data_IF_589488525391
#
_entry.id   IF_589488525391
#
_cell.length_a   1.000
_cell.length_b   1.000
_cell.length_c   1.000
_cell.angle_alpha   90.00
_cell.angle_beta   90.00
_cell.angle_gamma   90.00
#
_symmetry.space_group_name_H-M   'P 1'
#
loop_
_entity.id
_entity.type
_entity.pdbx_description
1 polymer ?
#
# COMPACT_ATOMS: atom_id res chain seq x y z
N UNK A 1 4.24 19.40 -31.74
CA UNK A 1 4.57 17.61 -31.63
C UNK A 1 3.76 17.51 -29.98
N UNK A 2 2.99 16.67 -30.46
CA UNK A 2 1.77 16.14 -29.22
C UNK A 2 2.55 14.84 -28.89
N UNK A 3 3.05 15.34 -27.13
CA UNK A 3 3.35 13.95 -26.57
C UNK A 3 2.62 12.89 -26.32
N UNK A 4 3.17 11.42 -26.36
CA UNK A 4 2.83 10.26 -26.75
C UNK A 4 1.78 9.76 -25.17
N UNK A 5 0.72 9.82 -25.60
CA UNK A 5 -0.41 9.11 -25.25
C UNK A 5 -0.40 7.80 -24.36
N UNK A 6 0.34 6.95 -24.69
CA UNK A 6 0.78 5.81 -24.61
C UNK A 6 1.22 5.34 -23.12
N UNK A 7 1.37 5.71 -22.10
CA UNK A 7 1.68 5.61 -20.72
C UNK A 7 0.46 5.33 -19.93
N UNK A 8 -0.15 5.90 -20.42
CA UNK A 8 -1.69 6.07 -19.42
C UNK A 8 -2.59 4.40 -20.07
N UNK A 9 -2.08 3.94 -20.27
CA UNK A 9 -3.39 2.30 -20.76
C UNK A 9 -2.87 1.53 -20.08
N UNK A 10 -1.33 1.41 -19.96
CA UNK A 10 -0.68 -0.01 -18.56
C UNK A 10 -1.20 0.30 -17.47
N UNK A 11 -1.47 1.65 -16.94
CA UNK A 11 -1.75 1.43 -15.83
C UNK A 11 -3.54 1.44 -15.25
N UNK A 12 -4.02 1.79 -16.60
CA UNK A 12 -5.33 1.50 -16.39
C UNK A 12 -5.74 -0.33 -16.46
N UNK A 13 -5.04 -0.88 -17.10
CA UNK A 13 -4.90 -2.39 -17.21
C UNK A 13 -4.72 -3.06 -15.69
N UNK A 14 -3.90 -2.68 -15.61
CA UNK A 14 -3.37 -3.33 -14.02
C UNK A 14 -4.15 -2.86 -12.77
N UNK A 15 -5.07 -1.71 -12.80
CA UNK A 15 -6.50 -1.73 -11.42
C UNK A 15 -7.54 -2.68 -11.91
N UNK A 16 -7.70 -2.70 -13.29
CA UNK A 16 -8.89 -3.86 -13.56
C UNK A 16 -8.67 -5.11 -13.58
N UNK A 17 -7.07 -5.46 -14.07
CA UNK A 17 -6.68 -6.51 -13.96
C UNK A 17 -7.14 -7.27 -12.24
N UNK A 18 -6.17 -6.91 -11.33
CA UNK A 18 -6.99 -7.03 -9.76
C UNK A 18 -8.22 -7.05 -9.76
N UNK A 19 -9.72 -6.21 -10.10
CA UNK A 19 -10.80 -6.04 -9.60
C UNK A 19 -11.30 -7.25 -11.04
N UNK A 20 -10.78 -7.90 -12.02
CA UNK A 20 -11.39 -8.91 -12.86
C UNK A 20 -11.40 -10.12 -11.88
N UNK A 21 -10.13 -10.34 -11.49
CA UNK A 21 -9.56 -11.40 -10.18
C UNK A 21 -10.05 -11.38 -9.47
N UNK A 22 -10.45 -10.59 -8.34
CA UNK A 22 -11.21 -10.35 -7.29
C UNK A 22 -12.82 -10.80 -7.93
N UNK A 23 -13.29 -10.67 -9.22
CA UNK A 23 -14.73 -11.00 -9.59
C UNK A 23 -14.99 -13.03 -9.52
N UNK A 24 -13.76 -13.34 -10.02
CA UNK A 24 -13.00 -14.63 -10.26
C UNK A 24 -12.62 -15.30 -8.82
N UNK A 25 -12.73 -14.76 -7.92
CA UNK A 25 -12.05 -15.34 -6.75
C UNK A 25 -13.28 -15.41 -5.67
N UNK A 26 -12.83 -16.82 -5.02
CA UNK A 26 -14.34 -17.31 -3.93
C UNK A 26 -14.11 -16.13 -3.08
N UNK A 27 -15.89 -16.29 -2.59
CA UNK A 27 -16.31 -15.24 -1.57
C UNK A 27 -16.51 -15.63 -0.20
N UNK A 28 -15.80 -16.81 -0.18
CA UNK A 28 -16.01 -17.56 1.07
C UNK A 28 -15.14 -18.07 1.76
N UNK A 29 -13.74 -18.68 1.04
CA UNK A 29 -13.13 -19.06 1.16
C UNK A 29 -11.92 -17.72 1.96
N UNK A 30 -11.45 -18.58 2.59
CA UNK A 30 -10.15 -17.58 2.85
C UNK A 30 -8.74 -17.21 1.97
N UNK A 31 -8.16 -16.16 2.22
CA UNK A 31 -6.82 -15.99 1.53
C UNK A 31 -6.11 -17.53 1.59
N UNK A 32 -5.64 -18.05 0.90
CA UNK A 32 -4.60 -18.99 0.82
C UNK A 32 -3.42 -18.68 1.94
N UNK A 33 -3.12 -19.48 2.65
CA UNK A 33 -2.01 -19.12 3.75
C UNK A 33 -0.77 -19.01 3.20
N UNK A 34 -0.42 -19.60 2.20
CA UNK A 34 1.09 -19.71 1.49
C UNK A 34 1.08 -17.93 1.03
N UNK A 35 -0.09 -17.29 0.63
CA UNK A 35 -0.32 -15.79 -0.16
C UNK A 35 -0.51 -15.08 1.41
N UNK A 36 -0.96 -15.39 2.44
CA UNK A 36 -0.66 -14.22 3.70
C UNK A 36 0.77 -14.40 4.22
N UNK A 37 1.34 -15.05 3.92
CA UNK A 37 2.51 -15.74 4.89
C UNK A 37 3.60 -14.75 3.76
N UNK A 38 3.87 -15.01 2.18
CA UNK A 38 3.84 -14.22 1.19
C UNK A 38 3.94 -12.59 1.32
N UNK A 39 2.99 -12.44 1.51
CA UNK A 39 2.88 -10.96 2.03
C UNK A 39 2.74 -10.62 3.02
N UNK A 40 2.90 -10.83 4.31
CA UNK A 40 3.61 -10.53 5.50
C UNK A 40 5.01 -10.57 5.49
N UNK A 41 5.30 -11.80 5.03
CA UNK A 41 6.95 -11.81 4.73
C UNK A 41 7.48 -10.67 3.92
N UNK A 42 6.60 -9.93 2.92
CA UNK A 42 7.46 -9.02 2.35
C UNK A 42 7.37 -7.17 3.03
N UNK A 43 6.29 -7.37 3.80
CA UNK A 43 5.97 -6.21 4.57
C UNK A 43 7.00 -5.89 5.68
N UNK A 44 7.37 -6.92 5.76
CA UNK A 44 8.35 -7.18 7.40
C UNK A 44 9.96 -6.93 6.91
N UNK A 45 10.35 -7.44 5.51
CA UNK A 45 11.51 -7.31 4.97
C UNK A 45 11.23 -5.77 5.05
N UNK A 46 10.42 -5.07 4.13
CA UNK A 46 10.50 -3.47 4.00
C UNK A 46 10.29 -3.17 4.96
N UNK A 47 9.63 -2.68 6.25
CA UNK A 47 9.94 -2.64 7.44
C UNK A 47 11.38 -2.50 8.28
N UNK A 48 11.91 -3.76 7.70
CA UNK A 48 13.22 -4.59 8.26
C UNK A 48 14.35 -3.21 7.72
N UNK A 49 14.28 -3.05 6.74
CA UNK A 49 15.04 -2.26 5.47
C UNK A 49 15.28 -1.11 6.33
N UNK A 50 13.58 -0.49 6.32
CA UNK A 50 13.61 1.12 6.67
C UNK A 50 14.14 1.31 7.93
N UNK A 51 14.05 0.31 8.94
CA UNK A 51 14.71 0.58 10.56
C UNK A 51 16.02 0.37 10.92
N UNK A 52 16.73 -0.39 9.60
CA UNK A 52 17.84 -1.07 9.79
C UNK A 52 18.80 -0.34 8.85
N UNK A 53 18.45 -0.73 7.50
CA UNK A 53 19.77 0.08 6.34
C UNK A 53 19.85 1.46 6.66
N UNK A 54 21.12 0.92 6.20
CA UNK A 54 21.76 2.79 5.97
C UNK A 54 21.10 3.70 4.82
N UNK A 55 20.82 2.62 3.82
CA UNK A 55 20.21 3.21 2.60
C UNK A 55 19.20 2.34 2.23
N UNK A 56 18.05 2.54 2.71
CA UNK A 56 16.67 1.92 2.61
C UNK A 56 16.19 2.04 0.95
N UNK A 57 16.12 0.83 0.35
CA UNK A 57 15.05 0.70 -1.02
C UNK A 57 14.08 0.86 -0.90
N UNK A 58 14.09 1.33 -2.40
CA UNK A 58 12.91 1.85 -3.41
C UNK A 58 11.58 1.41 -3.12
N UNK A 59 11.94 -0.11 -3.27
CA UNK A 59 10.89 -1.00 -3.17
C UNK A 59 10.61 -1.79 -1.87
N UNK A 60 11.37 -0.98 -0.94
CA UNK A 60 10.73 -1.52 0.14
C UNK A 60 9.70 -0.40 1.01
N UNK A 61 9.90 0.96 0.29
CA UNK A 61 9.17 2.12 0.77
C UNK A 61 7.95 1.88 -0.06
N UNK A 62 7.90 1.25 -1.20
CA UNK A 62 6.42 1.25 -2.17
C UNK A 62 5.61 -0.04 -1.86
N UNK A 63 6.40 -1.11 -1.23
CA UNK A 63 5.50 -2.04 -0.51
C UNK A 63 5.32 -1.90 0.51
N UNK A 64 5.48 -0.66 1.51
CA UNK A 64 5.00 -0.21 2.73
C UNK A 64 3.79 0.58 2.54
N UNK A 65 4.28 1.56 1.53
CA UNK A 65 2.95 2.16 0.63
C UNK A 65 2.17 1.36 -0.05
N UNK A 66 2.05 0.55 -0.78
CA UNK A 66 0.97 -0.12 -1.13
C UNK A 66 0.16 -0.38 -0.14
N UNK A 67 0.96 -1.20 1.05
CA UNK A 67 0.34 -1.89 2.08
C UNK A 67 -0.76 -0.80 2.82
N UNK A 68 -0.42 0.20 3.08
CA UNK A 68 -0.94 0.94 3.55
C UNK A 68 -1.99 1.76 2.66
N UNK A 69 -2.24 2.27 1.25
CA UNK A 69 -3.15 2.03 0.33
C UNK A 69 -3.95 0.98 0.48
N UNK A 70 -3.60 -0.05 0.72
CA UNK A 70 -4.78 -1.51 0.77
C UNK A 70 -5.58 -1.07 1.98
N UNK A 71 -5.12 -0.83 3.15
CA UNK A 71 -5.33 -0.98 4.50
C UNK A 71 -6.76 0.03 4.18
N UNK A 72 -6.05 1.29 3.76
CA UNK A 72 -6.76 2.59 3.69
C UNK A 72 -8.26 2.26 2.65
N UNK A 73 -8.09 1.37 1.81
CA UNK A 73 -9.33 1.12 1.03
C UNK A 73 -9.85 0.26 1.69
N UNK A 74 -9.52 -0.67 2.49
CA UNK A 74 -10.68 -1.78 3.50
C UNK A 74 -11.03 -0.76 4.74
N UNK A 75 -10.57 0.24 5.19
CA UNK A 75 -11.29 0.94 6.18
C UNK A 75 -12.34 1.82 5.31
N UNK A 76 -12.10 2.40 4.27
CA UNK A 76 -13.12 3.00 3.52
C UNK A 76 -14.30 2.34 2.97
N UNK A 77 -13.98 0.80 2.64
CA UNK A 77 -15.35 -0.24 2.57
C UNK A 77 -15.70 -0.64 3.74
N UNK A 78 -15.41 -0.20 4.96
CA UNK A 78 -15.93 -0.21 6.17
C UNK A 78 -15.56 -1.43 6.65
N UNK A 79 -14.58 -2.37 6.67
CA UNK A 79 -14.16 -3.77 7.00
C UNK A 79 -13.21 -4.01 8.25
N UNK A 80 -12.85 -2.89 8.17
CA UNK A 80 -11.89 -2.50 9.31
C UNK A 80 -12.13 -1.52 10.21
N UNK A 81 -11.70 -0.99 11.17
CA UNK A 81 -11.92 -0.16 12.08
C UNK A 81 -10.35 0.69 12.28
N UNK A 82 -10.04 1.91 11.83
CA UNK A 82 -9.26 2.33 12.28
C UNK A 82 -9.01 3.28 13.35
N UNK A 83 -9.61 2.75 14.52
CA UNK A 83 -9.73 3.77 15.55
C UNK A 83 -8.32 3.95 16.08
N UNK A 84 -7.41 3.32 16.27
CA UNK A 84 -6.23 4.13 16.32
C UNK A 84 -5.40 4.59 15.53
N UNK A 85 -5.87 5.03 14.60
CA UNK A 85 -5.27 6.18 13.99
C UNK A 85 -3.57 5.54 13.24
N UNK A 86 -3.97 3.96 12.82
CA UNK A 86 -2.67 3.50 11.84
C UNK A 86 -3.09 3.81 10.64
N UNK A 87 -3.92 4.11 9.77
CA UNK A 87 -3.52 4.53 8.46
C UNK A 87 -2.69 5.77 8.50
N UNK A 88 -3.48 7.09 9.49
CA UNK A 88 -2.94 7.92 9.43
C UNK A 88 -1.43 8.17 9.76
N UNK A 89 -0.94 7.48 10.77
CA UNK A 89 0.12 7.19 11.49
C UNK A 89 1.33 6.90 10.51
N UNK A 90 0.32 5.48 9.59
CA UNK A 90 1.34 5.30 7.94
C UNK A 90 1.67 6.15 7.24
N UNK A 91 0.71 7.24 6.28
CA UNK A 91 0.66 8.23 5.81
C UNK A 91 1.89 9.18 6.56
N UNK A 92 2.00 9.37 7.86
CA UNK A 92 2.73 10.38 8.14
C UNK A 92 4.06 9.92 8.23
N UNK A 93 4.51 8.55 8.24
CA UNK A 93 5.77 7.67 8.20
C UNK A 93 6.26 7.75 6.50
N UNK A 94 5.42 7.57 5.98
CA UNK A 94 5.88 7.32 4.02
C UNK A 94 6.49 8.63 3.89
N UNK A 95 5.77 10.15 4.54
CA UNK A 95 6.28 11.42 3.92
C UNK A 95 6.76 11.68 4.36
N UNK A 96 7.48 11.31 6.23
CA UNK A 96 8.73 11.55 6.43
C UNK A 96 9.49 10.93 5.72
N UNK A 97 9.62 10.00 5.25
CA UNK A 97 10.78 9.02 4.42
C UNK A 97 10.77 9.94 3.43
N UNK A 98 10.14 10.48 2.70
CA UNK A 98 10.03 11.08 1.56
C UNK A 98 10.63 12.33 1.31
N UNK A 99 10.27 13.13 2.63
CA UNK A 99 11.03 14.31 3.06
C UNK A 99 12.43 14.26 3.32
N UNK A 100 12.68 13.15 4.30
CA UNK A 100 13.77 12.54 4.34
C UNK A 100 14.91 12.42 2.71
N UNK A 101 14.28 11.80 2.18
CA UNK A 101 14.77 11.60 0.67
C UNK A 101 15.12 12.32 -0.05
N UNK A 102 13.87 13.95 0.08
CA UNK A 102 14.67 14.64 -0.82
C UNK A 102 15.48 15.69 -0.10
N UNK A 103 15.22 15.62 1.34
CA UNK A 103 16.54 16.30 2.08
C UNK A 103 17.71 16.13 1.99
N UNK A 104 18.00 14.72 2.08
CA UNK A 104 19.18 13.86 2.53
C UNK A 104 19.25 12.76 1.57
N UNK A 105 18.69 12.58 0.58
CA UNK A 105 18.99 11.58 -0.22
C UNK A 105 18.98 10.30 0.35
N UNK A 106 17.93 10.54 1.19
CA UNK A 106 17.88 8.85 1.96
C UNK A 106 16.15 8.71 2.58
N UNK A 107 15.90 7.74 1.94
CA UNK A 107 14.28 7.23 2.19
C UNK A 107 14.39 6.29 3.90
N UNK A 108 14.73 7.20 4.98
CA UNK A 108 14.94 6.78 5.79
C UNK A 108 13.57 7.56 6.95
N UNK A 109 13.03 6.65 8.14
CA UNK A 109 11.68 7.14 8.63
C UNK A 109 12.72 7.30 10.32
N UNK A 110 11.80 8.59 10.31
CA UNK A 110 11.59 8.96 11.92
C UNK A 110 11.58 7.33 13.05
N UNK A 111 12.13 7.02 14.22
CA UNK A 111 11.68 6.13 14.87
C UNK A 111 10.17 6.17 15.36
N UNK A 112 9.37 7.33 15.70
CA UNK A 112 7.55 7.40 16.11
C UNK A 112 7.43 6.85 14.46
N UNK A 113 7.66 7.40 13.18
CA UNK A 113 7.72 6.80 11.86
C UNK A 113 7.80 5.80 11.83
N UNK A 114 8.77 4.72 12.13
CA UNK A 114 8.60 3.03 12.38
C UNK A 114 7.86 2.90 13.04
N UNK A 115 7.46 3.28 14.40
CA UNK A 115 6.33 2.97 15.14
C UNK A 115 5.19 2.66 14.72
N UNK A 116 4.81 3.65 14.08
CA UNK A 116 3.31 4.03 13.14
C UNK A 116 3.29 2.78 11.79
N UNK A 117 4.25 2.80 11.08
CA UNK A 117 4.43 1.61 10.25
C UNK A 117 4.48 0.40 10.52
N UNK A 118 5.19 0.10 11.63
CA UNK A 118 4.49 -1.19 12.19
C UNK A 118 3.32 -1.56 12.91
N UNK A 119 3.07 -1.11 13.32
CA UNK A 119 1.31 -1.13 14.01
C UNK A 119 0.31 -1.07 12.71
N UNK A 120 1.00 -0.19 11.47
CA UNK A 120 -0.22 -0.63 10.11
C UNK A 120 0.22 -1.99 9.12
N UNK A 121 1.49 -2.71 9.69
CA UNK A 121 2.01 -3.50 9.04
C UNK A 121 1.54 -4.96 10.31
N UNK A 122 0.58 -4.31 11.15
CA UNK A 122 0.64 -5.70 11.85
C UNK A 122 -1.28 -5.69 11.87
N UNK A 123 -2.15 -4.25 12.03
CA UNK A 123 -2.92 -4.45 11.78
C UNK A 123 -3.26 -5.30 10.50
N UNK A 124 -3.16 -4.76 9.44
CA UNK A 124 -3.32 -5.50 7.84
C UNK A 124 -2.57 -6.92 7.80
N UNK A 125 -1.65 -7.31 8.38
CA UNK A 125 -1.59 -8.84 8.89
C UNK A 125 -2.49 -9.63 9.53
N UNK A 126 -2.90 -9.01 10.27
CA UNK A 126 -4.46 -9.34 11.01
C UNK A 126 -5.67 -9.32 10.20
N UNK A 127 -5.77 -8.67 9.30
CA UNK A 127 -6.82 -8.35 8.30
C UNK A 127 -6.65 -9.32 6.87
N UNK A 128 -5.41 -9.78 6.81
CA UNK A 128 -5.08 -11.31 5.92
C UNK A 128 -5.58 -12.50 6.35
N UNK A 129 -5.39 -12.21 7.28
CA UNK A 129 -5.99 -13.65 8.23
C UNK A 129 -7.47 -13.96 8.51
N UNK A 130 -8.55 -13.01 8.37
CA UNK A 130 -9.95 -12.71 8.32
C UNK A 130 -10.51 -12.83 6.86
N UNK A 131 -9.55 -12.19 5.78
CA UNK A 131 -10.22 -11.95 4.37
C UNK A 131 -10.61 -13.13 3.70
N UNK A 132 -11.43 -12.81 2.99
CA UNK A 132 -11.50 -13.86 1.91
C UNK A 132 -10.78 -13.51 0.61
N UNK A 133 -10.99 -14.42 -0.35
CA UNK A 133 -9.71 -14.40 -1.44
C UNK A 133 -10.54 -13.39 -2.32
N UNK A 134 -11.48 -13.23 -2.38
CA UNK A 134 -12.59 -12.31 -3.03
C UNK A 134 -12.03 -10.59 -2.83
N UNK A 135 -12.19 -10.28 -0.91
CA UNK A 135 -11.94 -9.36 -0.24
C UNK A 135 -10.46 -8.85 -0.80
N UNK A 136 -9.60 -9.77 -0.41
CA UNK A 136 -8.39 -9.27 -0.78
C UNK A 136 -8.17 -8.58 -1.85
N UNK A 137 -8.80 -9.56 -2.97
CA UNK A 137 -8.02 -8.75 -4.43
C UNK A 137 -9.29 -7.59 -4.64
N UNK A 138 -10.34 -7.61 -3.95
CA UNK A 138 -10.58 -5.92 -3.96
C UNK A 138 -10.41 -5.16 -3.12
N UNK A 139 -9.22 -5.21 -2.47
CA UNK A 139 -8.86 -4.07 -1.63
C UNK A 139 -7.75 -3.93 -2.38
N UNK A 140 -6.71 -4.93 -3.55
CA UNK A 140 -5.90 -4.57 -3.89
C UNK A 140 -5.81 -3.30 -5.00
N UNK A 141 -7.27 -3.97 -6.00
CA UNK A 141 -7.87 -3.45 -6.37
C UNK A 141 -8.32 -2.26 -6.57
N UNK A 142 -8.51 -1.67 -5.94
CA UNK A 142 -8.91 -0.22 -4.92
C UNK A 142 -7.63 0.12 -4.85
N UNK A 143 -7.00 0.16 -4.23
CA UNK A 143 -6.00 0.40 -3.74
C UNK A 143 -5.35 1.13 -5.43
N UNK A 144 -4.88 0.19 -6.27
CA UNK A 144 -4.87 0.69 -7.64
C UNK A 144 -5.64 1.39 -8.58
N UNK A 145 -6.24 1.64 -8.50
CA UNK A 145 -7.49 2.77 -8.96
C UNK A 145 -6.87 4.11 -7.94
N UNK A 146 -6.93 4.01 -7.00
CA UNK A 146 -6.65 5.15 -6.45
C UNK A 146 -5.41 5.76 -6.72
N UNK A 147 -4.56 5.11 -6.56
CA UNK A 147 -2.85 5.62 -7.50
C UNK A 147 -3.40 6.06 -8.51
N UNK A 148 -3.76 4.86 -9.64
CA UNK A 148 -4.02 5.73 -11.20
C UNK A 148 -4.95 6.88 -11.01
N UNK A 149 -5.88 7.00 -10.20
CA UNK A 149 -6.56 8.05 -10.53
C UNK A 149 -5.90 9.58 -9.82
N UNK A 150 -4.49 9.81 -9.16
CA UNK A 150 -3.81 10.29 -8.85
C UNK A 150 -3.01 10.41 -9.66
N UNK A 151 -1.88 10.12 -10.53
CA UNK A 151 -1.77 9.60 -11.66
C UNK A 151 -2.06 10.55 -12.95
N UNK A 152 -3.50 10.31 -13.23
CA UNK A 152 -4.05 11.11 -13.80
C UNK A 152 -4.85 12.64 -13.22
N UNK A 153 -3.99 13.12 -12.37
CA UNK A 153 -4.43 14.22 -12.12
C UNK A 153 -5.99 14.72 -11.20
N UNK A 154 -6.47 13.13 -11.08
CA UNK A 154 -7.98 13.48 -10.60
C UNK A 154 -8.20 13.16 -9.17
N UNK A 155 -7.23 13.04 -8.34
CA UNK A 155 -7.14 12.95 -6.96
C UNK A 155 -5.96 13.80 -6.25
N UNK A 156 -5.80 14.54 -5.45
CA UNK A 156 -4.81 14.94 -4.83
C UNK A 156 -4.02 14.35 -4.34
N UNK A 157 -1.84 14.34 -4.44
CA UNK A 157 -1.30 13.65 -3.86
C UNK A 157 -1.40 13.49 -2.52
N UNK A 158 -2.08 14.19 -1.37
CA UNK A 158 -2.38 14.08 -0.46
C UNK A 158 -3.35 13.08 0.41
N UNK A 159 -4.18 12.53 -0.60
CA UNK A 159 -5.27 11.55 -0.37
C UNK A 159 -4.55 9.79 -0.77
N UNK A 160 -3.45 9.84 -1.28
CA UNK A 160 -2.76 8.67 -1.16
C UNK A 160 -1.39 8.95 -1.22
N UNK A 161 -0.55 8.14 -0.64
CA UNK A 161 0.75 8.43 -0.20
C UNK A 161 1.32 7.74 -1.69
N UNK A 162 1.81 8.10 -2.90
CA UNK A 162 2.32 7.58 -4.19
C UNK A 162 3.60 7.71 -3.91
N UNK A 163 4.17 6.30 -4.35
CA UNK A 163 5.38 6.36 -5.41
C UNK A 163 6.13 7.25 -5.56
N UNK A 164 7.26 7.46 -5.31
CA UNK A 164 8.22 8.62 -5.76
C UNK A 164 8.43 8.02 -7.32
#
# INVERSE_FOLDING_TARGET
MKPHRHQNKNLTLCGNYSLVIALMASKTEPLPVAEQRRMTGRLLVGLEDMAKSANPGLDSWRDLADCMNWLESAVEMGWVDDADGAVEAAKAALLDGHSNANKHGKLRMSGPSLVGMRNMVEQFGELLQVMTARNYWTVVGTGEKRVSAIWRGKKKAGDVVVTL
#
